data_IF_388888246382
#
_entry.id   IF_388888246382
#
_cell.length_a   1.000
_cell.length_b   1.000
_cell.length_c   1.000
_cell.angle_alpha   90.00
_cell.angle_beta   90.00
_cell.angle_gamma   90.00
#
_symmetry.space_group_name_H-M   'P 1'
#
loop_
_entity.id
_entity.type
_entity.pdbx_description
1 polymer ?
#
# COMPACT_ATOMS: atom_id res chain seq x y z
N UNK A 1 4.19 -2.52 -0.50
CA UNK A 1 2.90 -2.27 -1.11
C UNK A 1 3.40 -3.16 -2.57
N UNK A 2 1.70 -3.59 -3.05
CA UNK A 2 1.62 -3.57 -4.32
C UNK A 2 0.51 -3.37 -4.78
N UNK A 3 0.25 -3.17 -6.05
CA UNK A 3 -0.88 -2.86 -7.17
C UNK A 3 -1.58 -3.67 -7.90
N UNK A 4 -0.84 -4.75 -7.83
CA UNK A 4 -1.06 -6.45 -8.69
C UNK A 4 -1.38 -7.01 -7.67
N UNK A 5 -2.18 -6.91 -6.47
CA UNK A 5 -2.77 -7.32 -5.57
C UNK A 5 -2.84 -8.92 -5.78
N UNK A 6 -3.64 -9.44 -6.60
CA UNK A 6 -3.77 -11.14 -7.30
C UNK A 6 -2.38 -11.62 -7.50
N UNK A 7 -1.07 -11.20 -8.07
CA UNK A 7 -0.12 -11.56 -8.55
C UNK A 7 0.47 -12.00 -7.41
N UNK A 8 0.59 -10.45 -6.09
CA UNK A 8 1.19 -10.80 -4.94
C UNK A 8 0.44 -11.80 -4.01
N UNK A 9 -0.29 -12.33 -4.29
CA UNK A 9 -0.70 -13.53 -3.50
C UNK A 9 -0.44 -14.70 -4.01
N UNK A 10 -0.17 -14.47 -4.99
CA UNK A 10 0.11 -16.29 -5.96
C UNK A 10 1.33 -16.45 -5.39
N UNK A 11 2.41 -15.34 -5.58
CA UNK A 11 3.68 -15.78 -4.97
C UNK A 11 3.75 -15.66 -3.99
N UNK A 12 3.12 -15.67 -2.69
CA UNK A 12 2.87 -15.75 -1.59
C UNK A 12 3.45 -14.63 -0.29
N UNK A 13 3.00 -13.16 -0.56
CA UNK A 13 3.38 -12.18 -0.09
C UNK A 13 2.44 -12.61 0.99
N UNK A 14 3.04 -12.60 1.98
CA UNK A 14 2.30 -12.25 3.37
C UNK A 14 1.49 -10.97 4.49
N UNK A 15 2.12 -10.09 3.68
CA UNK A 15 1.89 -8.53 4.45
C UNK A 15 1.70 -7.88 2.78
N UNK A 16 0.58 -7.55 2.45
CA UNK A 16 -0.28 -6.81 1.14
C UNK A 16 -0.82 -5.49 1.73
N UNK A 17 0.22 -3.99 1.34
CA UNK A 17 -0.08 -2.88 1.37
C UNK A 17 -0.87 -2.28 0.11
N UNK A 18 -2.20 -2.47 -0.32
CA UNK A 18 -2.44 -1.59 -1.60
C UNK A 18 -2.26 -0.53 -2.21
N UNK A 19 -1.56 0.27 -3.20
CA UNK A 19 -1.42 0.82 -3.71
C UNK A 19 -2.76 1.74 -4.71
N UNK A 20 -2.53 3.13 -5.16
CA UNK A 20 -4.01 3.01 -5.69
C UNK A 20 -3.92 2.72 -7.52
N UNK A 21 -2.83 2.88 -7.51
CA UNK A 21 -2.82 2.74 -9.21
C UNK A 21 -2.37 1.85 -9.90
N UNK A 22 -1.65 1.37 -11.27
CA UNK A 22 -0.79 0.67 -11.85
C UNK A 22 0.27 1.72 -12.31
N UNK A 23 -0.18 2.59 -12.93
CA UNK A 23 0.87 3.63 -13.05
C UNK A 23 0.94 4.52 -12.15
N UNK A 24 1.69 5.03 -11.49
CA UNK A 24 1.92 6.18 -10.48
C UNK A 24 1.34 5.26 -8.85
N UNK A 25 1.93 4.33 -8.78
CA UNK A 25 1.07 3.62 -7.17
C UNK A 25 1.24 4.61 -6.06
N UNK A 26 2.13 5.59 -6.30
CA UNK A 26 1.89 6.25 -4.92
C UNK A 26 1.49 7.56 -5.26
N UNK A 27 1.41 8.14 -6.05
CA UNK A 27 0.47 9.31 -6.01
C UNK A 27 -0.21 9.44 -7.79
N UNK A 28 -0.38 10.72 -8.06
CA UNK A 28 -1.12 10.82 -9.53
C UNK A 28 -0.12 12.49 -9.76
N UNK A 29 0.52 12.74 -10.63
CA UNK A 29 1.54 14.08 -10.82
C UNK A 29 0.46 15.41 -11.74
N UNK A 30 -0.88 14.77 -11.73
CA UNK A 30 -1.28 15.88 -11.94
C UNK A 30 -2.42 16.34 -10.72
N UNK A 31 -2.01 15.84 -9.56
CA UNK A 31 -2.50 16.18 -8.25
C UNK A 31 -1.37 17.47 -7.48
N UNK A 32 -1.97 18.52 -6.52
CA UNK A 32 -1.27 18.68 -5.95
C UNK A 32 0.08 18.52 -5.51
N UNK A 33 1.37 19.12 -4.79
CA UNK A 33 2.50 18.35 -3.62
C UNK A 33 1.66 17.68 -2.84
N UNK A 34 0.93 18.59 -1.75
CA UNK A 34 0.32 18.16 -0.50
C UNK A 34 -0.56 17.31 -0.93
N UNK A 35 -1.22 16.54 -1.43
CA UNK A 35 -1.60 15.76 -2.19
C UNK A 35 -1.22 14.80 -1.99
N UNK A 36 -0.62 14.40 -2.74
CA UNK A 36 0.85 13.29 -3.59
C UNK A 36 1.23 13.28 -1.23
N UNK A 37 2.00 14.57 -0.96
CA UNK A 37 2.90 14.00 0.03
C UNK A 37 1.62 13.29 1.31
N UNK A 38 0.21 13.52 1.44
CA UNK A 38 -0.16 12.99 2.63
C UNK A 38 -0.80 11.90 2.15
N UNK A 39 -1.13 11.27 0.51
CA UNK A 39 -0.90 10.02 0.09
C UNK A 39 -0.36 8.86 0.61
N UNK A 40 1.33 9.68 0.76
CA UNK A 40 2.18 8.66 0.71
C UNK A 40 2.79 8.57 2.22
N UNK A 41 2.23 9.70 2.89
CA UNK A 41 2.62 9.49 4.21
C UNK A 41 1.72 8.55 4.49
N UNK A 42 0.43 8.65 4.55
CA UNK A 42 -0.22 7.73 5.00
C UNK A 42 0.06 5.76 4.85
N UNK A 43 0.12 5.96 3.51
CA UNK A 43 0.63 4.81 2.99
C UNK A 43 1.71 3.96 3.56
N UNK A 44 2.61 4.57 3.64
CA UNK A 44 4.11 4.64 4.74
C UNK A 44 4.29 3.83 6.07
N UNK A 45 3.45 4.97 6.52
CA UNK A 45 2.64 4.93 7.81
C UNK A 45 1.91 3.44 8.00
N UNK A 46 0.74 3.21 6.94
CA UNK A 46 -0.03 1.75 7.34
C UNK A 46 1.18 0.73 6.92
N UNK A 47 2.15 0.91 5.56
CA UNK A 47 3.31 0.19 5.70
C UNK A 47 4.53 -0.57 6.99
N UNK A 48 4.62 0.45 7.75
CA UNK A 48 5.40 0.59 8.83
C UNK A 48 4.37 -0.42 10.06
N UNK A 49 2.95 -0.55 10.15
CA UNK A 49 2.23 -0.42 11.25
C UNK A 49 2.19 -1.86 10.47
N UNK A 50 2.16 -2.40 9.14
CA UNK A 50 2.14 -4.08 8.50
C UNK A 50 3.49 -4.67 9.30
N UNK A 51 4.77 -3.79 9.03
CA UNK A 51 5.88 -4.40 9.51
C UNK A 51 5.95 -4.75 10.49
N UNK A 52 5.29 -4.20 12.29
CA UNK A 52 5.32 -4.44 13.22
C UNK A 52 3.82 -5.29 13.72
N UNK A 53 3.12 -5.72 13.20
CA UNK A 53 1.64 -5.98 13.25
C UNK A 53 2.36 -8.01 12.99
N UNK A 54 2.02 -8.27 14.44
CA UNK A 54 2.01 -9.94 14.34
C UNK A 54 1.06 -10.34 13.37
N UNK A 55 1.26 -11.19 12.43
CA UNK A 55 0.15 -12.41 11.40
C UNK A 55 0.19 -13.81 11.89
N UNK A 56 -0.98 -14.62 11.82
CA UNK A 56 -0.85 -15.90 11.56
C UNK A 56 -1.22 -16.41 10.29
N UNK A 57 -1.67 -15.70 9.41
CA UNK A 57 -2.25 -15.49 8.29
C UNK A 57 -1.69 -14.44 6.95
N UNK A 58 -1.44 -14.82 5.54
CA UNK A 58 -1.60 -13.53 4.88
C UNK A 58 -2.71 -12.65 5.02
N UNK A 59 -2.14 -11.21 5.22
CA UNK A 59 -2.83 -10.42 5.39
C UNK A 59 -2.25 -9.19 4.33
N UNK A 60 -4.05 -8.80 3.81
CA UNK A 60 -3.95 -7.20 3.19
C UNK A 60 -4.29 -6.41 3.95
N UNK A 61 -3.70 -4.90 4.51
CA UNK A 61 -3.66 -4.18 5.04
C UNK A 61 -5.07 -3.32 4.65
N UNK A 62 -5.34 -2.67 5.43
CA UNK A 62 -6.06 -1.23 5.18
C UNK A 62 -5.94 -0.10 4.65
N UNK A 63 -5.78 0.79 3.79
CA UNK A 63 -5.50 1.74 3.09
C UNK A 63 -6.49 2.57 3.28
N UNK A 64 -6.71 3.67 4.59
CA UNK A 64 -7.95 4.80 3.95
C UNK A 64 -7.16 6.04 2.74
N UNK A 65 -8.25 6.15 1.92
CA UNK A 65 -7.44 7.57 1.22
C UNK A 65 -8.75 8.83 1.68
#
# INVERSE_FOLDING_TARGET
MANLIPVARTVGVNRIVPTISIPYPLGDPATPKEVQHKLRYHRVGVALDALSTEIEEPRLFEVKV
#
